data_IF_878459878626
#
_entry.id   IF_878459878626
#
_cell.length_a   1.000
_cell.length_b   1.000
_cell.length_c   1.000
_cell.angle_alpha   90.00
_cell.angle_beta   90.00
_cell.angle_gamma   90.00
#
_symmetry.space_group_name_H-M   'P 1'
#
loop_
_entity.id
_entity.type
_entity.pdbx_description
1 polymer ?
#
# COMPACT_ATOMS: atom_id res chain seq x y z
N UNK A 1 -17.20 22.76 2.32
CA UNK A 1 -15.84 22.13 2.35
C UNK A 1 -15.53 20.53 0.97
N UNK A 2 -14.95 21.03 1.02
CA UNK A 2 -14.58 19.60 -0.08
C UNK A 2 -13.13 19.57 0.65
N UNK A 3 -13.58 17.88 0.39
CA UNK A 3 -12.69 16.83 0.78
C UNK A 3 -12.48 16.26 -0.03
N UNK A 4 -10.95 15.33 -0.14
CA UNK A 4 -10.74 14.43 -0.86
C UNK A 4 -10.11 13.69 -0.09
N UNK A 5 -10.17 11.93 -0.46
CA UNK A 5 -9.84 11.12 0.33
C UNK A 5 -7.95 10.78 -0.01
N UNK A 6 -7.03 11.04 0.62
CA UNK A 6 -5.80 11.08 0.82
C UNK A 6 -5.28 9.66 0.71
N UNK A 7 -5.29 8.66 1.74
CA UNK A 7 -4.83 7.59 1.80
C UNK A 7 -5.70 6.71 2.30
N UNK A 8 -5.58 5.40 1.63
CA UNK A 8 -6.47 4.02 2.48
C UNK A 8 -5.40 2.82 2.74
N UNK A 9 -5.44 2.10 4.11
CA UNK A 9 -4.97 1.23 4.75
C UNK A 9 -5.79 0.21 4.20
N UNK A 10 -5.16 -0.85 3.55
CA UNK A 10 -5.87 -2.19 3.39
C UNK A 10 -4.70 -3.07 3.76
N UNK A 11 -5.45 -4.61 5.13
CA UNK A 11 -4.75 -5.44 5.22
C UNK A 11 -4.63 -6.80 4.48
N UNK A 12 -3.82 -7.42 4.45
CA UNK A 12 -3.41 -8.70 3.48
C UNK A 12 -2.47 -9.62 3.97
N UNK A 13 -3.32 -10.42 3.77
CA UNK A 13 -2.62 -11.63 4.40
C UNK A 13 -1.15 -11.92 3.84
N UNK A 14 -0.52 -11.58 2.38
CA UNK A 14 0.85 -11.55 2.37
C UNK A 14 0.94 -10.16 1.22
N UNK A 15 1.81 -9.51 1.67
CA UNK A 15 2.39 -8.44 1.59
C UNK A 15 2.92 -8.14 0.08
N UNK A 16 3.56 -9.48 -0.09
CA UNK A 16 4.77 -9.15 -1.60
C UNK A 16 3.84 -9.98 -2.70
N UNK A 17 2.97 -10.31 -2.63
CA UNK A 17 1.74 -10.44 -3.46
C UNK A 17 0.96 -9.20 -4.15
N UNK A 18 0.71 -8.77 -2.74
CA UNK A 18 -0.01 -7.55 -3.01
C UNK A 18 0.92 -6.39 -3.71
N UNK A 19 2.18 -5.74 -3.19
CA UNK A 19 3.05 -5.16 -4.13
C UNK A 19 3.06 -5.83 -5.58
N UNK A 20 3.54 -6.75 -5.95
CA UNK A 20 3.59 -7.14 -7.52
C UNK A 20 1.96 -7.33 -8.27
N UNK A 21 0.85 -7.28 -7.25
CA UNK A 21 -0.41 -6.62 -8.17
C UNK A 21 -0.29 -5.58 -7.70
N UNK A 22 -0.39 -4.13 -7.24
CA UNK A 22 -0.68 -2.94 -7.39
C UNK A 22 0.22 -2.56 -8.26
N UNK A 23 1.40 -3.19 -8.27
CA UNK A 23 2.92 -2.33 -8.67
C UNK A 23 2.61 -2.38 -10.10
N UNK A 24 2.61 -4.03 -10.19
CA UNK A 24 3.18 -4.46 -11.79
C UNK A 24 1.93 -4.99 -12.87
N UNK A 25 0.63 -5.15 -12.16
CA UNK A 25 -0.41 -5.19 -12.89
C UNK A 25 -1.34 -3.70 -12.66
N UNK A 26 -1.53 -3.08 -11.36
CA UNK A 26 -2.44 -1.87 -11.49
C UNK A 26 -1.61 -0.99 -11.92
N UNK A 27 -0.04 -0.82 -11.81
CA UNK A 27 0.29 0.09 -12.12
C UNK A 27 0.69 1.27 -11.26
N UNK A 28 0.45 1.36 -10.21
CA UNK A 28 0.67 2.42 -8.95
C UNK A 28 1.95 2.44 -8.79
N UNK A 29 2.74 3.02 -8.61
CA UNK A 29 4.50 3.62 -7.79
C UNK A 29 3.74 2.93 -6.74
N UNK A 30 5.41 2.37 -6.27
CA UNK A 30 5.61 2.21 -4.99
C UNK A 30 6.40 3.26 -3.95
N UNK A 31 5.47 4.24 -3.37
CA UNK A 31 6.01 5.32 -3.06
C UNK A 31 6.28 5.36 -1.45
N UNK A 32 6.11 4.45 -0.88
CA UNK A 32 6.30 4.43 0.54
C UNK A 32 6.16 2.76 1.15
N UNK A 33 7.37 2.66 1.53
CA UNK A 33 7.63 1.53 1.92
C UNK A 33 8.19 1.48 3.41
N UNK A 34 7.34 1.39 4.57
CA UNK A 34 8.14 1.28 5.94
C UNK A 34 7.79 0.02 6.43
N UNK A 35 9.11 -0.29 7.61
CA UNK A 35 8.40 -1.41 8.75
C UNK A 35 9.17 -0.61 10.38
N UNK A 36 8.17 -1.43 10.76
CA UNK A 36 7.84 -1.07 12.23
C UNK A 36 8.16 -2.42 13.02
N UNK A 37 8.03 -1.89 14.50
CA UNK A 37 7.59 -3.01 15.38
C UNK A 37 6.12 -3.88 15.77
N UNK A 38 5.43 -3.34 15.12
CA UNK A 38 3.86 -3.65 15.00
C UNK A 38 3.72 -3.91 13.42
N UNK A 39 4.27 -3.43 12.19
CA UNK A 39 3.79 -3.79 10.79
C UNK A 39 4.92 -3.34 10.19
N UNK A 40 4.49 -3.50 8.41
CA UNK A 40 4.82 -3.58 7.27
C UNK A 40 3.74 -3.03 6.43
N UNK A 41 4.11 -1.68 6.14
CA UNK A 41 3.68 -1.24 4.98
C UNK A 41 4.10 -1.16 4.00
N UNK A 42 3.81 -1.34 2.74
CA UNK A 42 4.11 -1.16 1.35
C UNK A 42 3.21 -0.62 0.34
#
# INVERSE_FOLDING_TARGET
MDWTLEVVIVPVSDLSASIAFYRDKVGFDLDHETTNEHMHVA
#
